data_IF_374783117605
#
_entry.id   IF_374783117605
#
_cell.length_a   1.000
_cell.length_b   1.000
_cell.length_c   1.000
_cell.angle_alpha   90.00
_cell.angle_beta   90.00
_cell.angle_gamma   90.00
#
_symmetry.space_group_name_H-M   'P 1'
#
loop_
_entity.id
_entity.type
_entity.pdbx_description
1 polymer ?
#
# COMPACT_ATOMS: atom_id res chain seq x y z
N UNK A 1 5.99 14.59 -14.57
CA UNK A 1 7.00 15.93 -13.25
C UNK A 1 7.45 15.08 -12.76
N UNK A 2 8.63 15.40 -11.98
CA UNK A 2 9.77 14.74 -11.98
C UNK A 2 11.03 15.91 -11.79
N UNK A 3 11.37 15.97 -10.12
CA UNK A 3 12.42 16.68 -9.98
C UNK A 3 13.94 16.46 -9.78
N UNK A 4 14.58 17.31 -11.01
CA UNK A 4 15.89 17.43 -11.62
C UNK A 4 16.63 16.71 -10.27
N UNK A 5 17.39 15.55 -11.14
CA UNK A 5 18.84 14.76 -9.76
C UNK A 5 19.77 15.99 -9.50
N UNK A 6 19.92 17.20 -10.54
CA UNK A 6 20.83 18.81 -9.77
C UNK A 6 20.00 19.41 -9.07
N UNK A 7 18.85 19.67 -8.65
CA UNK A 7 18.05 20.22 -7.81
C UNK A 7 18.71 20.60 -6.72
N UNK A 8 18.97 21.31 -6.02
CA UNK A 8 19.26 21.07 -4.45
C UNK A 8 18.45 21.19 -3.25
N UNK A 9 16.49 21.10 -3.60
CA UNK A 9 16.25 20.83 -2.92
C UNK A 9 16.13 19.06 -2.65
N UNK A 10 16.51 18.23 -3.01
CA UNK A 10 17.35 16.86 -2.61
C UNK A 10 18.06 17.27 -1.18
N UNK A 11 18.48 18.53 -0.77
CA UNK A 11 19.49 18.40 0.29
C UNK A 11 18.79 18.52 1.40
N UNK A 12 16.84 18.63 1.15
CA UNK A 12 16.12 19.12 2.07
C UNK A 12 14.53 18.03 2.32
N UNK A 13 14.84 17.25 1.68
CA UNK A 13 13.78 16.57 1.31
C UNK A 13 14.02 14.88 2.59
N UNK A 14 13.48 15.15 3.57
CA UNK A 14 13.74 13.91 4.30
C UNK A 14 13.43 12.07 3.89
N UNK A 15 14.05 11.18 3.89
CA UNK A 15 13.78 9.90 4.46
C UNK A 15 13.79 9.46 5.40
N UNK A 16 14.37 7.79 5.68
CA UNK A 16 13.87 7.28 6.69
C UNK A 16 14.99 7.77 7.95
N UNK A 17 16.03 8.38 7.77
CA UNK A 17 17.15 8.94 9.01
C UNK A 17 17.04 10.08 8.73
N UNK A 18 16.41 11.03 8.24
CA UNK A 18 16.65 12.41 7.89
C UNK A 18 16.77 12.96 6.28
N UNK A 19 17.70 13.80 6.31
CA UNK A 19 17.96 13.88 4.37
C UNK A 19 19.26 13.06 4.23
N UNK A 20 18.68 12.67 3.56
CA UNK A 20 19.81 11.37 3.06
C UNK A 20 20.21 11.35 1.37
N UNK A 21 21.36 10.91 0.85
CA UNK A 21 21.46 11.04 -0.71
C UNK A 21 20.71 10.10 -1.13
N UNK A 22 19.53 10.29 -2.10
CA UNK A 22 18.84 9.87 -2.86
C UNK A 22 19.07 10.05 -4.13
N UNK A 23 19.51 10.41 -4.62
CA UNK A 23 20.27 11.29 -6.14
C UNK A 23 21.15 9.84 -6.72
N UNK A 24 22.39 10.21 -6.00
CA UNK A 24 23.29 9.38 -6.14
C UNK A 24 22.88 7.92 -6.78
N UNK A 25 21.94 7.22 -5.73
CA UNK A 25 21.05 5.70 -6.15
C UNK A 25 20.51 5.87 -7.70
N UNK A 26 19.81 6.89 -7.57
CA UNK A 26 18.82 7.00 -8.53
C UNK A 26 19.24 7.43 -9.92
N UNK A 27 20.58 8.14 -10.10
CA UNK A 27 21.16 8.38 -10.81
C UNK A 27 22.14 6.84 -11.65
N UNK A 28 22.42 6.40 -10.46
CA UNK A 28 23.17 5.13 -11.05
C UNK A 28 22.51 4.09 -12.11
N UNK A 29 20.94 4.20 -11.14
CA UNK A 29 19.90 3.08 -11.50
C UNK A 29 19.37 3.01 -12.57
N UNK A 30 19.66 4.43 -12.92
CA UNK A 30 19.25 4.90 -14.40
C UNK A 30 20.18 4.59 -15.47
N UNK A 31 21.29 4.08 -15.18
CA UNK A 31 22.18 4.15 -16.25
C UNK A 31 22.59 2.59 -16.02
N UNK A 32 22.71 2.31 -15.05
CA UNK A 32 22.78 0.36 -14.75
C UNK A 32 21.79 -0.08 -13.73
N UNK A 33 21.47 -0.94 -13.94
CA UNK A 33 20.35 -2.04 -12.62
C UNK A 33 21.16 -2.37 -12.19
N UNK A 34 21.50 -2.17 -10.88
CA UNK A 34 22.10 -2.86 -9.54
C UNK A 34 21.31 -3.21 -8.58
N UNK A 35 20.57 -4.73 -8.19
CA UNK A 35 20.14 -5.11 -7.39
C UNK A 35 19.92 -4.78 -6.01
N UNK A 36 21.06 -4.63 -5.55
CA UNK A 36 21.39 -4.40 -3.94
C UNK A 36 21.39 -3.13 -4.00
N UNK A 37 21.83 -1.56 -4.59
CA UNK A 37 21.66 -0.95 -4.30
C UNK A 37 19.93 -0.40 -4.87
N UNK A 38 19.37 -1.12 -5.30
CA UNK A 38 17.94 -0.63 -5.40
C UNK A 38 17.24 -1.05 -3.92
N UNK A 39 17.80 -2.41 -3.70
CA UNK A 39 17.12 -2.31 -2.49
C UNK A 39 17.39 -1.72 -1.29
N UNK A 40 18.48 -1.48 -1.05
CA UNK A 40 18.73 -0.38 0.00
C UNK A 40 17.91 0.94 -0.27
N UNK A 41 17.88 1.55 -1.92
CA UNK A 41 17.26 2.90 -1.94
C UNK A 41 16.00 2.29 -1.42
N UNK A 42 14.89 1.85 -2.15
CA UNK A 42 13.66 1.24 -1.34
C UNK A 42 13.47 1.15 0.06
N UNK A 43 13.94 0.43 0.16
CA UNK A 43 13.65 -0.48 1.80
C UNK A 43 14.45 0.43 2.84
N UNK A 44 15.82 0.95 3.09
CA UNK A 44 16.63 1.55 3.71
C UNK A 44 15.95 2.89 3.42
N UNK A 45 15.81 3.74 2.65
CA UNK A 45 16.03 5.42 2.67
C UNK A 45 14.93 5.55 2.40
N UNK A 46 13.87 5.01 1.60
CA UNK A 46 12.71 5.82 0.57
C UNK A 46 11.91 4.97 1.21
N UNK A 47 11.82 3.98 2.76
CA UNK A 47 10.61 3.59 3.13
C UNK A 47 11.62 3.28 4.97
N UNK A 48 10.86 3.22 5.92
CA UNK A 48 11.02 2.31 6.97
C UNK A 48 10.06 2.03 8.08
N UNK A 49 9.50 1.17 8.91
CA UNK A 49 8.39 1.18 9.58
C UNK A 49 7.42 1.22 9.31
N UNK A 50 6.99 1.10 8.27
CA UNK A 50 5.55 1.66 7.81
C UNK A 50 5.27 2.96 7.58
N UNK A 51 6.38 3.89 7.66
CA UNK A 51 6.10 5.30 7.27
C UNK A 51 6.97 5.65 5.32
N UNK A 52 6.03 6.49 4.60
CA UNK A 52 6.89 7.04 3.93
C UNK A 52 7.24 8.24 3.99
N UNK A 53 8.11 8.92 3.04
CA UNK A 53 8.79 10.35 3.63
C UNK A 53 8.69 11.55 2.04
N UNK A 54 8.80 12.23 2.21
CA UNK A 54 9.04 13.23 1.21
C UNK A 54 10.20 12.88 0.29
N UNK A 55 11.27 12.53 0.36
CA UNK A 55 11.95 12.11 -0.37
C UNK A 55 11.62 10.84 -1.37
N UNK A 56 10.44 9.64 -0.42
CA UNK A 56 9.55 8.88 -1.12
C UNK A 56 8.76 9.38 -2.76
N UNK A 57 8.17 10.20 -2.28
CA UNK A 57 7.32 10.94 -3.32
C UNK A 57 8.12 11.49 -4.39
N UNK A 58 9.25 12.30 -4.14
CA UNK A 58 10.02 13.05 -4.88
C UNK A 58 10.96 11.77 -5.81
N UNK A 59 10.94 10.67 -5.56
CA UNK A 59 11.80 9.60 -6.41
C UNK A 59 10.82 8.66 -6.92
N UNK A 60 9.37 8.66 -6.54
CA UNK A 60 8.74 8.25 -7.66
C UNK A 60 8.48 8.03 -9.27
N UNK A 61 8.42 9.17 -9.90
CA UNK A 61 8.83 9.71 -11.05
C UNK A 61 10.28 8.76 -11.67
N UNK A 62 11.00 8.80 -11.12
CA UNK A 62 12.08 8.37 -11.09
C UNK A 62 12.41 6.66 -11.34
N UNK A 63 11.73 6.40 -9.87
CA UNK A 63 11.56 5.17 -9.72
C UNK A 63 10.75 4.49 -11.03
N UNK A 64 9.62 4.73 -11.26
CA UNK A 64 8.64 4.21 -12.63
C UNK A 64 9.52 4.50 -13.80
N UNK A 65 10.00 5.58 -13.95
CA UNK A 65 11.52 5.89 -15.23
C UNK A 65 11.72 4.49 -15.33
N UNK A 66 13.11 4.27 -14.51
CA UNK A 66 13.55 3.05 -14.02
C UNK A 66 12.96 1.86 -14.41
N UNK A 67 11.80 1.77 -14.25
CA UNK A 67 10.89 0.19 -14.60
C UNK A 67 10.70 0.14 -15.66
N UNK A 68 10.72 1.06 -16.63
CA UNK A 68 10.97 1.23 -18.23
C UNK A 68 11.39 0.92 -18.72
N UNK A 69 13.04 1.29 -17.88
CA UNK A 69 14.19 1.41 -18.74
C UNK A 69 14.60 -0.53 -18.57
N UNK A 70 14.77 -1.07 -17.60
CA UNK A 70 15.69 -2.17 -17.25
C UNK A 70 14.40 -3.48 -16.74
N UNK A 71 14.11 -4.48 -17.96
CA UNK A 71 13.14 -4.98 -17.55
C UNK A 71 13.45 -6.13 -16.24
N UNK A 72 14.92 -6.57 -15.68
CA UNK A 72 14.91 -7.34 -14.67
C UNK A 72 14.45 -6.47 -12.97
N UNK A 73 14.38 -4.76 -13.06
CA UNK A 73 13.55 -3.84 -12.48
C UNK A 73 12.15 -3.77 -11.90
N UNK A 74 11.60 -4.40 -12.95
CA UNK A 74 9.58 -4.17 -12.40
C UNK A 74 9.46 -4.79 -11.05
N UNK A 75 9.69 -6.27 -10.73
CA UNK A 75 9.65 -7.27 -9.80
C UNK A 75 9.96 -6.17 -8.37
N UNK A 76 11.34 -6.05 -8.44
CA UNK A 76 11.04 -5.15 -7.34
C UNK A 76 10.39 -3.84 -6.83
N UNK A 77 10.92 -3.18 -8.44
CA UNK A 77 9.83 -2.07 -7.89
C UNK A 77 8.03 -1.80 -8.02
N UNK A 78 7.88 -2.69 -8.53
CA UNK A 78 6.07 -3.45 -8.55
C UNK A 78 6.02 -4.15 -6.96
N UNK A 79 7.11 -4.56 -6.35
CA UNK A 79 6.90 -4.85 -4.96
C UNK A 79 6.64 -3.66 -4.23
N UNK A 80 7.56 -2.47 -4.34
CA UNK A 80 7.66 -1.26 -3.63
C UNK A 80 6.44 -0.36 -4.08
N UNK A 81 5.72 -0.50 -5.25
CA UNK A 81 4.61 0.56 -5.22
C UNK A 81 3.79 -0.14 -5.05
N UNK A 82 3.15 -1.23 -4.85
CA UNK A 82 2.54 -2.28 -4.11
C UNK A 82 2.32 -1.60 -2.86
N UNK A 83 3.51 -1.86 -1.94
CA UNK A 83 4.03 -1.41 -0.53
C UNK A 83 3.31 0.17 -0.35
N UNK A 84 3.86 0.81 -1.50
CA UNK A 84 3.50 2.34 -1.60
C UNK A 84 2.03 2.71 -1.32
N UNK A 85 1.17 2.01 -2.48
CA UNK A 85 -0.06 2.00 -2.19
C UNK A 85 -0.47 1.29 -0.97
N UNK A 86 -0.58 0.63 -0.25
CA UNK A 86 -1.26 0.53 0.77
C UNK A 86 -1.31 1.49 1.99
N UNK A 87 0.13 1.91 1.75
CA UNK A 87 0.44 2.92 2.97
C UNK A 87 -0.28 4.48 2.68
N UNK A 88 -0.05 4.90 1.41
CA UNK A 88 -0.38 6.06 0.87
C UNK A 88 -1.38 6.86 1.36
N UNK A 89 -2.64 6.36 1.27
CA UNK A 89 -3.94 6.79 2.04
C UNK A 89 -4.04 6.15 3.59
N UNK A 90 -3.25 5.21 4.41
CA UNK A 90 -3.74 5.46 5.79
C UNK A 90 -3.27 6.81 6.63
N UNK A 91 -4.57 7.25 7.10
CA UNK A 91 -4.14 8.25 8.04
C UNK A 91 -3.29 9.15 7.60
N UNK A 92 -3.55 10.15 6.71
CA UNK A 92 -2.51 10.86 6.33
C UNK A 92 -2.33 12.29 7.62
N UNK A 93 -1.59 12.86 7.73
CA UNK A 93 -1.08 13.79 8.76
C UNK A 93 -1.97 14.85 8.14
N UNK A 94 -2.65 15.92 8.96
CA UNK A 94 -3.82 17.15 8.64
C UNK A 94 -2.58 17.71 7.45
N UNK A 95 -1.25 17.66 7.77
CA UNK A 95 -0.63 18.62 7.19
C UNK A 95 -0.17 18.00 5.93
N UNK A 96 -0.41 16.96 5.01
CA UNK A 96 -0.18 15.52 4.04
C UNK A 96 -1.04 15.69 3.04
N UNK A 97 -0.84 15.23 1.73
CA UNK A 97 -1.99 14.95 1.38
C UNK A 97 -2.17 13.52 0.59
N UNK A 98 -0.86 12.76 1.10
CA UNK A 98 -0.80 11.59 1.31
C UNK A 98 0.24 11.06 2.17
N UNK A 99 0.29 9.53 2.80
CA UNK A 99 1.37 9.46 4.35
C UNK A 99 2.55 10.12 3.63
N UNK A 100 3.23 10.50 4.28
CA UNK A 100 4.62 11.29 3.84
C UNK A 100 5.00 12.14 3.05
N UNK A 101 3.47 12.77 2.14
CA UNK A 101 3.70 13.69 1.04
C UNK A 101 3.46 15.44 1.68
N UNK A 102 3.91 16.00 1.99
CA UNK A 102 3.94 17.63 2.47
C UNK A 102 2.98 18.45 1.56
N UNK A 103 1.85 18.58 2.06
CA UNK A 103 0.71 20.11 1.04
C UNK A 103 1.96 21.52 1.04
N UNK A 104 2.60 21.23 1.80
CA UNK A 104 3.78 22.50 1.55
C UNK A 104 4.94 22.56 1.46
N UNK A 105 6.23 23.34 0.92
CA UNK A 105 7.77 23.53 1.73
C UNK A 105 7.30 23.76 3.31
N UNK A 106 6.27 24.49 3.79
CA UNK A 106 6.55 25.06 5.42
C UNK A 106 6.11 23.85 6.06
N UNK A 107 5.89 22.59 5.34
CA UNK A 107 5.28 21.17 6.50
C UNK A 107 6.51 19.93 6.21
N UNK A 108 7.51 20.72 5.61
CA UNK A 108 8.94 20.08 6.05
C UNK A 108 9.06 20.00 7.39
N UNK A 109 9.15 21.28 8.15
CA UNK A 109 9.63 20.94 9.34
C UNK A 109 9.02 20.20 10.53
N UNK A 110 8.05 19.30 9.89
CA UNK A 110 7.28 18.06 10.69
C UNK A 110 8.20 16.90 10.87
N UNK A 111 8.95 16.99 10.02
CA UNK A 111 10.41 16.02 9.89
C UNK A 111 11.48 16.68 10.35
N UNK A 112 11.80 15.96 11.34
CA UNK A 112 13.41 16.59 11.49
C UNK A 112 14.28 16.94 10.79
N UNK A 113 14.10 17.83 10.46
CA UNK A 113 14.89 18.69 9.26
C UNK A 113 15.85 19.94 10.27
N UNK A 114 16.92 19.82 10.29
CA UNK A 114 18.13 20.55 11.10
C UNK A 114 18.15 21.86 10.58
N UNK A 115 17.56 21.77 9.27
CA UNK A 115 17.54 23.38 8.84
C UNK A 115 16.01 23.96 8.99
N UNK A 116 15.81 25.40 8.51
CA UNK A 116 14.65 26.62 9.06
C UNK A 116 14.32 26.09 7.92
N UNK A 117 12.66 26.44 7.49
CA UNK A 117 12.07 26.53 6.37
C UNK A 117 12.22 27.51 5.68
N UNK A 118 12.75 28.64 6.27
CA UNK A 118 12.76 29.77 5.00
C UNK A 118 14.34 30.03 4.58
N UNK A 119 15.10 28.99 4.23
CA UNK A 119 16.40 28.16 3.58
C UNK A 119 16.22 27.36 2.77
N UNK A 120 14.94 26.70 2.96
CA UNK A 120 14.69 25.31 2.06
C UNK A 120 14.12 26.28 0.77
N UNK A 121 14.94 25.87 -0.71
CA UNK A 121 14.23 26.04 -1.93
C UNK A 121 12.68 25.89 -1.82
N UNK A 122 11.95 26.62 -2.84
CA UNK A 122 10.43 26.36 -3.13
C UNK A 122 10.30 24.99 -3.12
N UNK A 123 9.62 24.60 -2.53
CA UNK A 123 9.53 22.58 -2.40
C UNK A 123 7.64 23.01 -2.63
N UNK A 124 6.89 24.08 -3.02
CA UNK A 124 5.28 23.58 -3.00
C UNK A 124 4.71 23.44 -4.54
N UNK A 125 5.61 23.90 -5.24
CA UNK A 125 5.61 23.41 -6.79
C UNK A 125 5.42 22.55 -6.82
N UNK A 126 6.65 21.39 -6.59
CA UNK A 126 7.15 19.84 -6.47
C UNK A 126 5.81 18.79 -5.73
N UNK A 127 5.32 19.63 -4.63
CA UNK A 127 4.44 19.24 -3.79
C UNK A 127 2.54 18.51 -4.70
N UNK A 128 2.38 20.47 -5.04
CA UNK A 128 1.35 20.41 -6.09
C UNK A 128 1.32 19.79 -7.25
N UNK A 129 2.10 19.42 -7.76
CA UNK A 129 2.24 18.27 -8.88
C UNK A 129 2.63 17.36 -8.56
N UNK A 130 3.22 16.76 -7.56
CA UNK A 130 3.09 15.13 -6.96
C UNK A 130 1.64 14.58 -6.87
N UNK A 131 1.10 15.49 -6.15
CA UNK A 131 -0.33 15.22 -5.86
C UNK A 131 -1.48 14.91 -7.24
N UNK A 132 -1.00 15.72 -8.03
CA UNK A 132 -1.92 15.66 -9.56
C UNK A 132 -1.32 14.67 -10.75
N UNK A 133 -0.33 14.30 -10.23
CA UNK A 133 0.68 13.05 -11.07
C UNK A 133 0.01 11.85 -10.20
N UNK A 134 0.61 11.63 -8.59
CA UNK A 134 0.23 10.38 -8.10
C UNK A 134 -1.24 9.68 -8.82
N UNK A 135 -2.40 10.22 -8.57
CA UNK A 135 -3.62 9.82 -8.76
C UNK A 135 -3.36 8.94 -10.33
N UNK A 136 -3.58 9.07 -11.50
CA UNK A 136 -2.92 8.75 -12.61
C UNK A 136 -1.75 7.46 -12.90
N UNK A 137 -0.89 8.03 -12.06
CA UNK A 137 0.35 7.08 -11.91
C UNK A 137 0.12 5.37 -11.62
N UNK A 138 -1.22 5.90 -9.73
CA UNK A 138 -1.43 4.83 -9.04
C UNK A 138 -2.10 3.86 -9.74
N UNK A 139 -3.56 4.59 -10.72
CA UNK A 139 -3.87 4.08 -11.93
C UNK A 139 -3.49 2.16 -12.70
N UNK A 140 -2.00 3.45 -13.55
CA UNK A 140 -1.16 2.47 -14.07
C UNK A 140 -0.87 1.34 -13.13
N UNK A 141 0.13 1.55 -12.11
CA UNK A 141 0.46 0.59 -11.45
C UNK A 141 -0.83 -0.42 -10.97
N UNK A 142 -2.01 -0.19 -10.88
CA UNK A 142 -3.13 -0.85 -10.18
C UNK A 142 -3.18 -1.91 -11.29
N UNK A 143 -3.18 -1.29 -12.61
CA UNK A 143 -3.16 -2.40 -13.67
C UNK A 143 -2.17 -3.17 -14.04
N UNK A 144 -1.02 -2.76 -13.73
CA UNK A 144 0.47 -3.73 -13.79
C UNK A 144 0.12 -3.91 -12.72
N UNK A 145 -0.03 -4.17 -11.57
CA UNK A 145 0.25 -5.01 -10.58
C UNK A 145 -0.91 -6.50 -10.66
N UNK A 146 -2.46 -5.82 -11.44
CA UNK A 146 -3.51 -7.34 -11.55
C UNK A 146 -2.25 -7.92 -12.69
N UNK A 147 -1.80 -7.76 -13.53
CA UNK A 147 -1.39 -8.05 -14.57
C UNK A 147 -0.15 -9.35 -13.70
N UNK A 148 0.44 -8.58 -13.03
CA UNK A 148 1.71 -9.61 -12.50
C UNK A 148 1.48 -9.96 -11.14
N UNK A 149 0.10 -10.49 -10.77
CA UNK A 149 -0.72 -11.31 -10.19
C UNK A 149 -0.64 -12.60 -10.75
N UNK A 150 -0.01 -12.59 -12.40
CA UNK A 150 -0.43 -13.88 -12.97
C UNK A 150 1.20 -14.32 -12.90
N UNK A 151 1.21 -15.53 -12.38
CA UNK A 151 2.86 -15.97 -12.58
C UNK A 151 3.10 -15.72 -10.96
N UNK A 152 2.60 -14.74 -9.74
CA UNK A 152 3.47 -14.67 -8.79
C UNK A 152 2.74 -15.22 -7.81
N UNK A 153 4.17 -15.96 -7.27
CA UNK A 153 3.65 -16.89 -5.40
C UNK A 153 2.91 -16.08 -5.33
N UNK A 154 2.19 -16.93 -3.81
CA UNK A 154 1.14 -16.69 -3.31
C UNK A 154 1.02 -15.30 -2.70
N UNK A 155 2.35 -14.77 -1.49
CA UNK A 155 2.76 -13.93 -0.75
C UNK A 155 2.97 -12.94 -1.46
N UNK A 156 3.34 -12.63 -2.80
CA UNK A 156 3.85 -11.21 -3.52
C UNK A 156 2.39 -11.09 -4.46
N UNK A 157 1.60 -12.13 -4.64
CA UNK A 157 0.07 -12.06 -4.88
C UNK A 157 -0.92 -11.27 -4.21
N UNK A 158 -0.69 -11.83 -2.76
CA UNK A 158 -1.52 -11.07 -1.57
C UNK A 158 -0.67 -9.60 -1.62
N UNK A 159 0.52 -9.31 -1.70
CA UNK A 159 0.52 -8.42 -1.33
C UNK A 159 0.81 -7.03 -2.49
N UNK A 160 1.23 -7.66 -3.89
CA UNK A 160 -0.11 -6.65 -4.99
C UNK A 160 -1.57 -6.50 -4.95
N UNK A 161 -2.43 -7.97 -4.29
CA UNK A 161 -3.93 -7.41 -4.24
C UNK A 161 -3.84 -6.56 -2.56
N UNK A 162 -3.08 -6.07 -1.56
CA UNK A 162 -3.54 -5.64 -0.74
C UNK A 162 -3.07 -4.18 -1.25
N UNK A 163 -1.80 -3.78 -2.14
CA UNK A 163 -2.06 -2.37 -2.93
C UNK A 163 -2.93 -2.09 -3.62
N UNK A 164 -3.56 -2.80 -4.74
CA UNK A 164 -4.66 -2.33 -5.32
C UNK A 164 -5.89 -2.08 -4.33
N UNK A 165 -6.29 -3.09 -3.45
CA UNK A 165 -7.40 -3.09 -2.12
C UNK A 165 -7.24 -1.43 -1.74
N UNK A 166 -6.22 -1.03 -1.14
CA UNK A 166 -6.11 -0.11 -0.41
C UNK A 166 -6.33 1.26 -0.95
N UNK A 167 -5.76 1.04 -2.71
CA UNK A 167 -5.84 2.08 -3.40
C UNK A 167 -6.96 2.68 -4.00
N UNK A 168 -7.60 1.40 -4.21
CA UNK A 168 -9.14 1.30 -5.38
C UNK A 168 -10.11 1.09 -4.53
N UNK A 169 -10.33 0.41 -3.34
CA UNK A 169 -11.37 0.07 -2.38
C UNK A 169 -10.62 0.45 -1.02
N UNK A 170 -10.87 2.02 -0.16
CA UNK A 170 -10.29 2.15 0.40
C UNK A 170 -11.13 1.78 1.84
N UNK A 171 -12.53 1.50 1.33
CA UNK A 171 -13.46 0.84 2.28
C UNK A 171 -13.29 -0.32 2.64
N UNK A 172 -12.73 -1.42 2.18
CA UNK A 172 -12.31 -2.60 2.43
C UNK A 172 -10.84 -2.63 2.99
N UNK A 173 -10.61 -2.22 4.37
CA UNK A 173 -9.73 -2.16 5.15
C UNK A 173 -9.47 -3.37 6.00
N UNK A 174 -10.51 -4.13 6.20
CA UNK A 174 -10.42 -5.31 6.94
C UNK A 174 -9.79 -6.52 5.76
N UNK A 175 -9.69 -6.75 4.71
CA UNK A 175 -9.75 -7.51 3.73
C UNK A 175 -7.90 -6.64 3.26
N UNK A 176 -7.86 -5.72 3.62
CA UNK A 176 -6.75 -5.00 3.32
C UNK A 176 -5.42 -5.25 4.37
N UNK A 177 -6.11 -5.29 5.46
CA UNK A 177 -4.90 -6.09 6.41
C UNK A 177 -4.99 -7.35 6.75
N UNK A 178 -5.96 -8.31 6.57
CA UNK A 178 -5.75 -9.74 6.23
C UNK A 178 -4.77 -9.90 5.20
N UNK A 179 -4.92 -9.47 3.97
CA UNK A 179 -3.76 -9.43 2.86
C UNK A 179 -2.32 -9.17 3.41
N UNK A 180 -2.28 -8.13 3.88
CA UNK A 180 -1.11 -7.60 4.86
C UNK A 180 -0.40 -8.89 5.37
N UNK A 181 -1.09 -9.97 6.03
CA UNK A 181 -0.63 -11.05 6.99
C UNK A 181 -0.58 -12.24 6.29
N UNK A 182 -1.17 -12.38 4.70
CA UNK A 182 -1.04 -13.34 3.92
C UNK A 182 -0.13 -12.99 2.94
N UNK A 183 0.96 -11.74 2.77
CA UNK A 183 1.61 -11.15 2.15
C UNK A 183 3.11 -11.77 2.95
N UNK A 184 2.89 -11.87 4.09
CA UNK A 184 3.97 -11.87 5.52
C UNK A 184 4.34 -13.07 5.00
N UNK A 185 3.71 -13.99 4.84
CA UNK A 185 3.21 -15.93 4.34
C UNK A 185 2.65 -16.17 5.74
N UNK A 186 1.54 -15.56 6.60
CA UNK A 186 1.36 -16.32 7.70
C UNK A 186 -0.36 -17.20 7.09
N UNK A 187 -0.79 -18.13 7.66
CA UNK A 187 -1.42 -18.87 7.44
C UNK A 187 -3.28 -18.02 8.00
N UNK A 188 -4.21 -18.54 7.14
CA UNK A 188 -5.20 -18.07 7.93
C UNK A 188 -5.54 -18.08 9.44
N UNK A 189 -5.63 -19.30 9.94
CA UNK A 189 -5.07 -19.50 11.60
C UNK A 189 -4.49 -19.10 12.68
N UNK A 190 -3.17 -18.53 11.85
CA UNK A 190 -2.28 -17.68 12.67
C UNK A 190 -2.62 -16.41 12.28
N UNK A 191 -3.31 -15.66 11.17
CA UNK A 191 -3.83 -14.20 11.09
C UNK A 191 -4.99 -14.10 12.12
N UNK A 192 -5.86 -15.08 11.69
CA UNK A 192 -7.39 -14.57 13.13
C UNK A 192 -7.17 -14.89 14.27
N UNK A 193 -5.88 -15.78 14.75
CA UNK A 193 -5.74 -15.82 16.32
C UNK A 193 -5.13 -14.66 16.56
N UNK A 194 -3.90 -13.93 15.81
CA UNK A 194 -3.55 -12.79 16.35
C UNK A 194 -4.24 -11.36 16.10
N UNK A 195 -5.02 -11.23 14.68
CA UNK A 195 -5.77 -10.11 15.12
C UNK A 195 -7.07 -10.21 15.93
N UNK A 196 -7.37 -11.28 16.78
CA UNK A 196 -8.70 -11.59 17.50
C UNK A 196 -7.73 -11.24 18.97
N UNK A 197 -6.35 -11.67 19.37
CA UNK A 197 -5.33 -11.23 20.36
C UNK A 197 -5.31 -9.83 20.72
N UNK A 198 -4.82 -9.19 19.62
CA UNK A 198 -4.49 -7.08 19.28
C UNK A 198 -6.01 -6.89 19.97
N UNK A 199 -7.30 -7.27 19.38
CA UNK A 199 -8.64 -6.34 19.65
C UNK A 199 -9.71 -6.53 20.64
N UNK A 200 -9.40 -8.08 21.47
CA UNK A 200 -10.12 -8.69 22.32
C UNK A 200 -11.38 -8.80 21.58
N UNK A 201 -11.52 -8.94 20.19
CA UNK A 201 -12.80 -8.99 19.64
C UNK A 201 -12.69 -9.68 18.39
N UNK A 202 -13.15 -10.73 18.38
CA UNK A 202 -13.35 -10.94 16.67
C UNK A 202 -13.10 -10.81 15.63
N UNK A 203 -12.02 -11.24 14.71
CA UNK A 203 -11.67 -10.07 13.20
C UNK A 203 -12.78 -10.15 12.45
N UNK A 204 -13.86 -9.19 12.21
CA UNK A 204 -14.75 -8.96 11.02
C UNK A 204 -15.01 -8.37 10.12
N UNK A 205 -15.31 -8.55 8.45
CA UNK A 205 -15.32 -8.33 7.82
C UNK A 205 -16.80 -7.79 7.40
N UNK A 206 -16.70 -6.70 6.65
CA UNK A 206 -18.58 -6.48 6.00
C UNK A 206 -19.39 -6.93 5.44
N UNK A 207 -20.54 -7.30 4.83
CA UNK A 207 -21.13 -7.47 4.05
C UNK A 207 -20.69 -7.29 3.06
N UNK A 208 -19.81 -6.09 2.15
CA UNK A 208 -19.43 -5.72 1.06
C UNK A 208 -18.32 -6.45 0.91
N UNK A 209 -17.36 -6.51 2.11
CA UNK A 209 -16.21 -6.63 1.69
C UNK A 209 -16.27 -8.21 1.55
N UNK A 210 -16.69 -8.70 2.48
CA UNK A 210 -17.14 -10.72 2.04
C UNK A 210 -16.98 -10.71 0.56
N UNK A 211 -18.46 -10.18 0.04
CA UNK A 211 -18.59 -9.70 -1.29
C UNK A 211 -17.32 -9.80 -2.32
N UNK A 212 -16.74 -8.66 -1.94
CA UNK A 212 -15.41 -8.26 -2.57
C UNK A 212 -14.62 -9.72 -2.18
N UNK A 213 -14.02 -10.08 -1.16
CA UNK A 213 -13.20 -11.27 -1.36
C UNK A 213 -13.60 -12.34 -1.95
N UNK A 214 -15.10 -12.58 -2.17
CA UNK A 214 -15.71 -14.01 -2.65
C UNK A 214 -15.23 -13.37 -4.27
N UNK A 215 -15.22 -12.47 -4.59
CA UNK A 215 -15.59 -12.11 -6.28
C UNK A 215 -14.04 -11.82 -6.30
N UNK A 216 -12.89 -11.27 -5.94
CA UNK A 216 -11.47 -11.64 -5.91
C UNK A 216 -10.91 -12.98 -5.94
N UNK A 217 -11.18 -14.19 -4.65
CA UNK A 217 -10.91 -15.36 -4.72
C UNK A 217 -11.53 -15.60 -5.84
N UNK A 218 -12.74 -15.51 -6.61
CA UNK A 218 -13.06 -16.27 -7.99
C UNK A 218 -12.24 -16.22 -9.44
N UNK A 219 -12.23 -14.67 -8.88
CA UNK A 219 -10.96 -14.43 -10.27
C UNK A 219 -9.43 -14.72 -10.47
N UNK A 220 -8.97 -14.46 -9.02
CA UNK A 220 -7.86 -15.39 -8.60
C UNK A 220 -7.51 -17.05 -8.69
N UNK A 221 -9.00 -17.29 -8.87
CA UNK A 221 -8.58 -18.67 -9.44
C UNK A 221 -7.81 -19.56 -10.18
N UNK A 222 -8.18 -18.80 -11.01
CA UNK A 222 -7.27 -18.85 -12.89
C UNK A 222 -5.49 -18.52 -12.52
N UNK A 223 -5.39 -17.52 -11.61
CA UNK A 223 -4.33 -16.80 -11.56
C UNK A 223 -3.11 -16.85 -10.81
N UNK A 224 -3.71 -17.43 -9.54
CA UNK A 224 -3.10 -17.54 -7.97
C UNK A 224 -4.44 -18.45 -7.68
N UNK A 225 -4.18 -19.92 -7.74
CA UNK A 225 -5.26 -20.91 -6.82
C UNK A 225 -4.71 -20.54 -5.43
N UNK A 226 -3.64 -20.54 -4.83
CA UNK A 226 -2.97 -20.56 -3.25
C UNK A 226 -3.81 -19.50 -2.94
N UNK A 227 -3.51 -18.29 -3.27
CA UNK A 227 -4.15 -17.08 -2.64
C UNK A 227 -5.99 -16.81 -2.91
N UNK A 228 -6.18 -17.56 -4.08
CA UNK A 228 -7.90 -18.26 -4.12
C UNK A 228 -8.34 -18.66 -2.91
N UNK A 229 -7.66 -19.79 -2.30
CA UNK A 229 -8.02 -20.80 -1.19
C UNK A 229 -8.18 -19.92 -0.07
N UNK A 230 -6.89 -19.18 -0.01
CA UNK A 230 -6.77 -18.61 1.41
C UNK A 230 -7.74 -17.60 1.52
N UNK A 231 -8.48 -16.24 0.55
CA UNK A 231 -9.34 -15.73 0.49
C UNK A 231 -10.74 -15.99 1.09
N UNK A 232 -10.96 -17.35 0.29
CA UNK A 232 -12.04 -18.13 0.57
C UNK A 232 -12.24 -19.09 2.03
N UNK A 233 -11.12 -19.45 2.65
CA UNK A 233 -10.82 -19.57 3.29
C UNK A 233 -11.20 -18.83 4.79
N UNK A 234 -10.76 -17.58 4.34
CA UNK A 234 -11.09 -15.93 5.26
C UNK A 234 -12.60 -16.12 5.46
N UNK A 235 -13.45 -16.11 4.61
CA UNK A 235 -14.69 -15.77 4.28
C UNK A 235 -15.17 -17.05 4.94
N UNK A 236 -15.20 -18.10 4.88
CA UNK A 236 -15.71 -19.31 4.97
C UNK A 236 -15.76 -19.28 6.79
N UNK A 237 -14.37 -18.93 7.39
CA UNK A 237 -14.02 -18.44 9.22
C UNK A 237 -14.76 -17.27 9.14
N UNK A 238 -14.64 -16.05 8.59
CA UNK A 238 -16.25 -14.82 9.27
C UNK A 238 -16.94 -15.24 8.99
N UNK A 239 -17.99 -15.53 8.36
CA UNK A 239 -19.37 -16.41 8.01
C UNK A 239 -19.46 -17.53 9.43
N UNK A 240 -18.95 -18.29 9.91
CA UNK A 240 -19.03 -19.12 10.76
C UNK A 240 -19.25 -18.22 11.84
N UNK A 241 -18.25 -17.57 12.35
CA UNK A 241 -18.33 -16.64 13.81
C UNK A 241 -19.56 -15.39 13.90
N UNK A 242 -20.14 -15.41 12.64
CA UNK A 242 -21.26 -14.56 12.24
C UNK A 242 -22.59 -15.40 12.06
N UNK A 243 -23.07 -16.53 13.02
CA UNK A 243 -24.09 -17.34 12.52
C UNK A 243 -25.52 -16.11 12.18
N UNK A 244 -25.91 -15.80 10.73
CA UNK A 244 -26.99 -14.81 10.93
C UNK A 244 -27.99 -15.73 11.90
N UNK A 245 -28.38 -14.45 12.97
CA UNK A 245 -29.24 -14.56 13.95
C UNK A 245 -30.40 -15.66 13.08
N UNK A 246 -30.68 -16.54 13.73
CA UNK A 246 -32.09 -16.84 13.15
C UNK A 246 -33.42 -16.12 13.26
N UNK A 247 -34.02 -15.51 12.29
CA UNK A 247 -35.21 -14.95 12.13
C UNK A 247 -36.30 -16.07 13.21
N UNK A 248 -35.86 -16.16 14.46
CA UNK A 248 -37.35 -17.15 14.86
C UNK A 248 -38.40 -15.70 14.66
N UNK A 249 -39.64 -16.51 14.28
CA UNK A 249 -40.56 -15.51 14.28
C UNK A 249 -40.90 -14.91 15.57
N UNK A 250 -41.12 -13.75 16.21
CA UNK A 250 -41.76 -13.64 17.07
C UNK A 250 -42.50 -14.36 17.77
N UNK A 251 -42.72 -15.08 19.28
CA UNK A 251 -44.00 -15.80 19.51
C UNK A 251 -45.26 -15.11 19.79
N UNK A 252 -45.49 -13.73 19.17
CA UNK A 252 -46.47 -12.95 19.23
C UNK A 252 -47.15 -13.41 17.69
N UNK A 253 -46.45 -13.72 16.83
CA UNK A 253 -47.11 -13.79 15.44
C UNK A 253 -48.02 -15.45 15.17
N UNK A 254 -48.24 -16.33 15.97
CA UNK A 254 -49.37 -16.98 16.02
C UNK A 254 -50.13 -16.94 17.20
N UNK A 255 -51.32 -15.93 16.88
CA UNK A 255 -52.68 -15.83 17.56
C UNK A 255 -53.30 -14.82 16.84
N UNK A 256 -53.70 -14.72 15.54
CA UNK A 256 -54.39 -13.60 14.85
C UNK A 256 -56.13 -14.45 14.29
N UNK A 257 -55.62 -15.97 14.42
CA UNK A 257 -57.00 -16.90 13.59
C UNK A 257 -57.21 -17.38 14.53
N UNK A 258 -58.10 -17.23 15.66
CA UNK A 258 -59.05 -17.98 16.34
C UNK A 258 -60.29 -16.95 16.73
#
# INVERSE_FOLDING_TARGET
MQLSLDDPLWDHLPGAYGVEDVRGPLSRLLEEWEPELCNTLLWDRLYHQESLYPATWAALPWLWQIAGRHADAVVPLFDFFAHLLALAKRAPASYCAYEGLPLSGADLGHWHVSTPPAMIPPADALFEALVVWIEPWAVQVCRALNTLIEGADRARAAHYLRGITAWVHPEHESIERALGFLSDGWSIEEMLETLEADEDVPFHMSAREISFASQEAARLQELCPDLARDLRALVDAVRADSPATPTQPHPDQLSLFD
#
